data_IF_584831806811
#
_entry.id   IF_584831806811
#
_cell.length_a   1.000
_cell.length_b   1.000
_cell.length_c   1.000
_cell.angle_alpha   90.00
_cell.angle_beta   90.00
_cell.angle_gamma   90.00
#
_symmetry.space_group_name_H-M   'P 1'
#
loop_
_entity.id
_entity.type
_entity.pdbx_description
1 polymer ?
#
# COMPACT_ATOMS: atom_id res chain seq x y z
N UNK A 1 -39.25 2.03 55.96
CA UNK A 1 -38.15 2.68 55.23
C UNK A 1 -37.37 1.47 54.24
N UNK A 2 -38.28 1.84 53.03
CA UNK A 2 -37.73 0.40 51.51
C UNK A 2 -36.79 1.47 50.89
N UNK A 3 -35.80 1.27 50.42
CA UNK A 3 -34.85 2.12 49.60
C UNK A 3 -34.97 1.16 48.27
N UNK A 4 -35.44 1.52 47.46
CA UNK A 4 -35.38 0.84 45.85
C UNK A 4 -34.57 1.25 45.50
N UNK A 5 -33.29 0.47 45.49
CA UNK A 5 -32.22 0.44 44.70
C UNK A 5 -32.54 0.20 43.01
N UNK A 6 -32.18 1.05 42.17
CA UNK A 6 -32.95 1.26 40.84
C UNK A 6 -31.09 0.99 40.08
N UNK A 7 -31.32 0.21 39.69
CA UNK A 7 -30.03 -0.75 38.45
C UNK A 7 -30.23 0.14 37.25
N UNK A 8 -29.34 0.37 36.91
CA UNK A 8 -28.96 1.64 35.32
C UNK A 8 -28.45 0.33 34.60
N UNK A 9 -29.42 -0.43 33.52
CA UNK A 9 -28.77 -0.98 32.69
C UNK A 9 -27.40 -0.12 31.19
N UNK A 10 -26.00 -0.19 31.81
CA UNK A 10 -25.28 0.51 30.77
C UNK A 10 -24.95 -0.47 29.42
N UNK A 11 -26.12 0.04 28.37
CA UNK A 11 -26.41 0.05 26.91
C UNK A 11 -24.38 0.19 26.33
N UNK A 12 -24.14 -0.30 26.37
CA UNK A 12 -22.48 0.05 25.70
C UNK A 12 -23.30 -0.39 24.14
N UNK A 13 -23.43 0.79 23.35
CA UNK A 13 -23.33 0.49 21.99
C UNK A 13 -22.14 0.48 21.14
N UNK A 14 -21.34 -0.81 21.41
CA UNK A 14 -20.16 -0.83 20.17
C UNK A 14 -20.27 -0.59 19.00
N UNK A 15 -19.42 0.55 18.45
CA UNK A 15 -19.04 1.05 17.55
C UNK A 15 -18.44 -0.13 16.60
N UNK A 16 -19.50 -1.15 15.58
CA UNK A 16 -18.87 -1.84 14.94
C UNK A 16 -18.37 -0.94 13.78
N UNK A 17 -16.78 -0.95 13.62
CA UNK A 17 -16.22 -0.46 12.69
C UNK A 17 -16.34 -1.60 11.49
N UNK A 18 -16.98 -1.71 10.04
CA UNK A 18 -17.07 -2.51 9.27
C UNK A 18 -15.27 -2.35 8.27
N UNK A 19 -14.57 -3.10 8.00
CA UNK A 19 -13.90 -3.08 7.55
C UNK A 19 -13.91 -3.12 6.10
N UNK A 20 -13.86 -2.61 5.28
CA UNK A 20 -14.20 -2.76 3.76
C UNK A 20 -12.66 -3.66 3.01
N UNK A 21 -13.05 -4.74 2.53
CA UNK A 21 -11.95 -5.41 1.40
C UNK A 21 -11.50 -4.84 0.66
N UNK A 22 -10.26 -4.20 -0.07
CA UNK A 22 -9.66 -3.99 -1.50
C UNK A 22 -9.30 -5.00 -1.84
N UNK A 23 -9.87 -5.83 -2.98
CA UNK A 23 -9.30 -6.54 -3.81
C UNK A 23 -8.58 -6.22 -4.69
N UNK A 24 -6.98 -6.50 -5.21
CA UNK A 24 -6.10 -6.04 -5.83
C UNK A 24 -6.03 -7.60 -7.10
N UNK A 25 -6.31 -6.71 -8.16
CA UNK A 25 -6.07 -7.31 -9.68
C UNK A 25 -5.53 -8.00 -9.88
N UNK A 26 -5.03 -9.33 -10.83
CA UNK A 26 -3.68 -9.84 -11.06
C UNK A 26 -2.71 -8.92 -11.43
N UNK A 27 -3.12 -8.15 -12.48
CA UNK A 27 -2.03 -6.76 -12.34
C UNK A 27 -1.35 -5.39 -11.72
N UNK A 28 -2.15 -5.09 -10.40
CA UNK A 28 -1.58 -4.63 -9.49
C UNK A 28 -1.14 -5.23 -8.15
N UNK A 29 -0.21 -4.07 -7.72
CA UNK A 29 0.41 -4.49 -6.59
C UNK A 29 0.67 -3.23 -5.88
N UNK A 30 -0.44 -3.47 -4.74
CA UNK A 30 0.02 -2.61 -3.70
C UNK A 30 1.31 -2.24 -2.53
N UNK A 31 1.76 -1.17 -2.80
CA UNK A 31 2.76 -0.92 -2.17
C UNK A 31 3.22 -0.24 -0.72
N UNK A 32 1.78 0.35 -0.30
CA UNK A 32 1.57 0.75 0.57
C UNK A 32 0.09 1.54 0.86
N UNK A 33 -0.30 1.47 1.80
CA UNK A 33 -1.75 1.99 2.28
C UNK A 33 -1.46 3.18 3.74
N UNK A 34 -2.33 3.92 3.46
CA UNK A 34 -1.87 4.92 4.46
C UNK A 34 -2.45 4.09 6.51
N UNK A 35 -3.68 3.46 6.41
CA UNK A 35 -4.42 3.33 7.09
C UNK A 35 -4.67 1.48 7.43
N UNK A 36 -4.04 0.97 6.44
CA UNK A 36 -3.98 -0.39 6.90
C UNK A 36 -2.65 -1.09 6.04
N UNK A 37 -2.50 -2.34 6.47
CA UNK A 37 -1.05 -3.25 6.31
C UNK A 37 -1.30 -3.72 4.73
N UNK A 38 0.08 -3.46 4.42
CA UNK A 38 -0.19 -4.24 2.60
C UNK A 38 0.94 -5.48 2.88
N UNK A 39 0.53 -6.15 2.20
CA UNK A 39 1.41 -7.49 1.85
C UNK A 39 1.79 -7.91 0.54
N UNK A 40 2.99 -7.75 0.29
CA UNK A 40 3.20 -8.15 -1.45
C UNK A 40 2.92 -9.26 -1.38
N UNK A 41 2.63 -10.30 -0.50
CA UNK A 41 2.05 -11.66 -0.93
C UNK A 41 0.47 -11.68 -0.70
N UNK A 42 -0.31 -10.66 -0.37
CA UNK A 42 -1.38 -11.10 -0.36
C UNK A 42 -2.37 -9.65 -1.58
N UNK A 43 -3.46 -10.54 -2.29
CA UNK A 43 -4.10 -9.84 -2.85
C UNK A 43 -5.37 -9.09 -2.71
N UNK A 44 -5.12 -8.96 -1.14
CA UNK A 44 -6.73 -8.28 -0.54
C UNK A 44 -5.65 -7.50 0.02
N UNK A 45 -6.74 -6.28 0.58
CA UNK A 45 -6.26 -5.13 2.06
C UNK A 45 -7.45 -4.92 2.83
N UNK A 46 -7.56 -4.99 4.05
CA UNK A 46 -8.47 -4.86 4.64
C UNK A 46 -8.31 -2.87 4.98
N UNK A 47 -9.84 -2.28 4.81
CA UNK A 47 -9.63 -0.97 4.86
C UNK A 47 -10.82 -0.42 5.94
N UNK A 48 -10.02 -0.32 6.97
CA UNK A 48 -11.65 0.94 7.89
C UNK A 48 -12.38 1.83 6.34
N UNK A 49 -13.59 1.88 7.25
CA UNK A 49 -14.54 3.22 6.24
C UNK A 49 -14.08 4.09 5.99
N UNK A 50 -14.49 4.79 5.21
CA UNK A 50 -14.22 6.61 4.86
C UNK A 50 -12.93 6.37 3.63
N UNK A 51 -12.00 7.44 3.73
CA UNK A 51 -10.92 7.77 3.03
C UNK A 51 -10.29 6.36 3.05
N UNK A 52 -9.34 6.52 1.95
CA UNK A 52 -8.35 5.74 1.49
C UNK A 52 -7.63 5.90 0.76
N UNK A 53 -6.21 5.73 1.10
CA UNK A 53 -5.17 6.43 0.08
C UNK A 53 -4.09 5.22 0.08
N UNK A 54 -3.81 4.79 -1.46
CA UNK A 54 -2.61 3.65 -1.54
C UNK A 54 -1.80 4.28 -2.60
N UNK A 55 -0.57 3.66 -2.05
CA UNK A 55 0.92 3.47 -3.04
C UNK A 55 0.15 2.22 -3.85
N UNK A 56 0.48 2.33 -5.03
CA UNK A 56 -0.08 1.30 -6.53
C UNK A 56 0.76 1.17 -7.22
N UNK A 57 1.28 0.24 -7.93
CA UNK A 57 1.97 0.16 -9.27
C UNK A 57 0.85 -0.77 -10.22
N UNK A 58 1.63 -0.96 -11.54
CA UNK A 58 1.34 -2.09 -12.22
C UNK A 58 2.16 -2.91 -12.46
N UNK A 59 1.57 -4.59 -12.84
CA UNK A 59 2.99 -5.38 -12.47
C UNK A 59 2.13 -6.27 -13.12
N UNK A 60 2.39 -6.62 -14.42
CA UNK A 60 2.53 -8.03 -15.21
C UNK A 60 3.30 -8.28 -16.09
N UNK A 61 3.77 -10.25 -16.15
CA UNK A 61 4.40 -10.90 -17.24
C UNK A 61 4.58 -9.89 -18.43
N UNK A 62 6.03 -10.07 -18.67
CA UNK A 62 6.37 -9.47 -20.32
C UNK A 62 5.23 -10.27 -21.15
N UNK A 63 4.73 -11.34 -20.81
CA UNK A 63 3.80 -11.75 -21.85
C UNK A 63 3.19 -13.07 -21.03
N UNK A 64 2.08 -12.38 -20.72
CA UNK A 64 0.90 -13.02 -19.61
C UNK A 64 0.71 -14.94 -20.54
N UNK A 65 0.29 -14.58 -21.74
CA UNK A 65 -0.15 -15.76 -22.12
C UNK A 65 1.21 -17.08 -23.01
N UNK A 66 2.24 -16.23 -22.42
CA UNK A 66 3.32 -17.43 -23.15
C UNK A 66 3.51 -18.20 -21.75
N UNK A 67 4.17 -19.44 -21.92
CA UNK A 67 4.56 -20.58 -21.07
C UNK A 67 6.00 -20.53 -20.72
N UNK A 68 6.80 -19.20 -21.81
CA UNK A 68 7.92 -19.34 -21.30
C UNK A 68 8.15 -18.30 -20.38
N UNK A 69 8.39 -18.87 -18.77
CA UNK A 69 8.64 -18.04 -17.85
C UNK A 69 9.50 -16.78 -17.72
N UNK A 70 10.54 -17.54 -18.94
CA UNK A 70 12.31 -16.12 -18.47
C UNK A 70 11.63 -14.80 -19.03
N UNK A 71 11.17 -14.58 -19.68
CA UNK A 71 10.82 -12.85 -19.97
C UNK A 71 10.67 -12.34 -19.42
N UNK A 72 10.75 -12.59 -17.69
CA UNK A 72 10.69 -10.89 -16.91
C UNK A 72 8.92 -10.44 -16.46
N UNK A 73 9.19 -9.73 -15.42
CA UNK A 73 7.77 -8.46 -15.75
C UNK A 73 8.03 -7.14 -15.90
N UNK A 74 7.00 -6.43 -16.27
CA UNK A 74 7.09 -5.31 -16.45
C UNK A 74 6.08 -4.29 -15.42
N UNK A 75 6.82 -3.45 -14.68
CA UNK A 75 6.28 -2.75 -13.65
C UNK A 75 6.39 -1.17 -14.07
N UNK A 76 4.69 -0.61 -13.79
CA UNK A 76 5.20 0.73 -13.91
C UNK A 76 5.57 1.26 -12.82
N UNK A 77 5.62 2.95 -12.95
CA UNK A 77 6.26 4.09 -11.88
C UNK A 77 5.18 3.52 -10.76
N UNK A 78 5.47 3.59 -9.96
CA UNK A 78 4.20 3.94 -8.72
C UNK A 78 3.06 5.07 -8.58
N UNK A 79 2.13 4.92 -8.05
CA UNK A 79 1.02 5.60 -8.26
C UNK A 79 0.43 5.67 -6.48
N UNK A 80 -0.01 7.15 -6.40
CA UNK A 80 -0.87 7.61 -5.05
C UNK A 80 -2.30 7.16 -5.73
N UNK A 81 -3.51 6.59 -5.28
CA UNK A 81 -4.64 6.56 -5.66
C UNK A 81 -5.23 6.89 -4.20
N UNK A 82 -6.35 7.59 -4.39
CA UNK A 82 -7.43 8.19 -3.29
C UNK A 82 -8.37 7.95 -3.46
N UNK A 83 -9.51 7.26 -2.89
CA UNK A 83 -11.04 7.69 -2.74
C UNK A 83 -11.74 7.35 -1.58
N UNK A 84 -12.95 7.00 -1.56
CA UNK A 84 -13.51 6.98 -0.12
C UNK A 84 -14.97 5.90 -0.17
N UNK A 85 -15.04 5.36 0.22
CA UNK A 85 -16.32 4.39 0.02
C UNK A 85 -16.46 3.83 1.55
N UNK A 86 -17.86 3.67 1.86
CA UNK A 86 -18.38 3.75 2.91
C UNK A 86 -19.45 2.24 2.82
N UNK A 87 -18.79 1.58 2.13
CA UNK A 87 -20.30 0.08 1.93
C UNK A 87 -19.66 -1.14 2.14
N UNK A 88 -20.15 -2.36 2.50
CA UNK A 88 -19.21 -3.36 3.13
C UNK A 88 -19.34 -4.55 1.66
N UNK A 89 -19.71 -3.75 0.82
CA UNK A 89 -19.60 -5.03 -0.52
C UNK A 89 -17.85 -4.78 -1.06
N UNK A 90 -16.63 -5.91 -1.42
CA UNK A 90 -15.60 -5.82 -1.37
C UNK A 90 -14.82 -4.97 -2.80
N UNK A 91 -14.18 -4.12 -2.33
CA UNK A 91 -13.68 -3.33 -3.57
C UNK A 91 -12.80 -3.76 -3.99
N UNK A 92 -12.96 -3.96 -5.67
CA UNK A 92 -11.74 -4.15 -6.41
C UNK A 92 -11.13 -3.25 -7.06
N UNK A 93 -9.56 -2.81 -7.09
CA UNK A 93 -9.10 -2.36 -7.93
C UNK A 93 -8.24 -3.33 -8.99
N UNK A 94 -8.38 -2.83 -10.39
CA UNK A 94 -7.71 -3.63 -11.55
C UNK A 94 -6.79 -2.67 -12.33
N UNK A 95 -6.03 -3.19 -12.75
CA UNK A 95 -5.37 -2.27 -14.27
C UNK A 95 -5.77 -2.85 -15.65
N UNK A 96 -5.55 -2.20 -16.52
CA UNK A 96 -5.61 -2.56 -18.08
C UNK A 96 -5.28 -4.28 -18.04
N UNK A 97 -6.35 -4.70 -18.95
CA UNK A 97 -5.96 -6.17 -19.14
C UNK A 97 -4.77 -6.38 -20.38
N UNK A 98 -3.97 -7.00 -19.99
CA UNK A 98 -2.72 -7.20 -21.11
C UNK A 98 -2.36 -8.83 -21.51
N UNK A 99 -2.79 -9.11 -22.81
CA UNK A 99 -2.68 -10.36 -23.32
C UNK A 99 -1.42 -10.35 -24.22
N UNK A 100 -0.34 -9.42 -24.36
CA UNK A 100 0.53 -9.52 -25.36
C UNK A 100 1.82 -8.53 -24.53
N UNK A 101 3.00 -8.90 -25.03
CA UNK A 101 3.80 -8.13 -24.79
C UNK A 101 4.02 -6.77 -25.14
N UNK A 102 3.23 -5.86 -26.26
CA UNK A 102 2.80 -4.53 -26.82
C UNK A 102 1.75 -4.05 -25.71
N UNK A 103 0.81 -4.92 -25.19
CA UNK A 103 -0.04 -4.07 -24.58
C UNK A 103 0.53 -3.75 -22.96
N UNK A 104 1.59 -5.09 -22.43
CA UNK A 104 2.39 -4.98 -21.31
C UNK A 104 3.21 -3.78 -21.34
N UNK A 105 3.82 -3.68 -22.08
CA UNK A 105 4.49 -2.33 -22.30
C UNK A 105 3.78 -0.94 -22.52
N UNK A 106 3.06 -1.11 -22.83
CA UNK A 106 1.85 0.16 -22.92
C UNK A 106 1.58 0.79 -21.61
N UNK A 107 0.82 -0.38 -20.67
CA UNK A 107 0.27 -0.27 -19.66
C UNK A 107 1.40 -0.23 -18.51
N UNK A 108 2.76 -0.95 -18.99
CA UNK A 108 3.47 -0.20 -17.90
C UNK A 108 4.06 1.24 -17.89
N UNK A 109 4.10 1.41 -18.99
CA UNK A 109 4.44 2.72 -19.26
C UNK A 109 3.35 3.56 -18.37
N UNK A 110 1.89 3.32 -19.27
CA UNK A 110 0.93 4.39 -18.53
C UNK A 110 -0.50 3.48 -18.09
N UNK A 111 -0.05 3.04 -17.00
CA UNK A 111 -1.15 1.90 -16.72
C UNK A 111 -3.03 2.43 -16.52
N UNK A 112 -3.48 2.21 -17.11
CA UNK A 112 -5.25 2.39 -17.00
C UNK A 112 -5.60 1.80 -15.85
N UNK A 113 -6.18 2.37 -14.72
CA UNK A 113 -6.70 1.73 -13.19
C UNK A 113 -8.29 2.01 -13.53
N UNK A 114 -8.82 1.08 -12.65
CA UNK A 114 -10.40 1.20 -12.50
C UNK A 114 -10.43 0.63 -11.09
N UNK A 115 -11.68 1.33 -10.30
CA UNK A 115 -12.12 0.78 -9.24
C UNK A 115 -13.59 0.26 -9.40
N UNK A 116 -13.73 -0.50 -8.78
CA UNK A 116 -15.30 -1.16 -8.93
C UNK A 116 -15.79 -1.40 -7.36
N UNK A 117 -16.83 -1.32 -7.62
CA UNK A 117 -18.15 -2.54 -5.85
C UNK A 117 -18.94 -2.53 -6.53
N UNK A 118 -19.20 -4.20 -6.49
CA UNK A 118 -20.85 -4.81 -6.93
C UNK A 118 -20.75 -4.33 -8.21
N UNK A 119 -19.71 -4.52 -9.10
CA UNK A 119 -19.79 -4.12 -10.34
C UNK A 119 -20.26 -2.58 -10.83
N UNK A 120 -19.80 -1.52 -9.75
CA UNK A 120 -20.46 -0.40 -10.01
C UNK A 120 -19.23 0.50 -9.80
N UNK A 121 -18.78 1.42 -10.87
CA UNK A 121 -17.51 2.14 -10.83
C UNK A 121 -17.42 3.08 -9.11
N UNK A 122 -16.50 2.65 -8.49
CA UNK A 122 -15.83 3.91 -7.69
C UNK A 122 -14.89 5.18 -7.93
N UNK A 123 -15.63 6.15 -7.76
CA UNK A 123 -14.64 7.58 -8.47
C UNK A 123 -13.49 7.28 -7.39
N UNK A 124 -12.37 8.01 -8.05
CA UNK A 124 -10.99 7.88 -7.33
C UNK A 124 -9.79 8.83 -7.71
N UNK A 125 -9.44 9.66 -7.32
CA UNK A 125 -8.24 10.14 -8.24
C UNK A 125 -6.71 9.61 -8.33
N UNK A 126 -6.02 9.57 -8.88
CA UNK A 126 -4.47 9.01 -9.34
C UNK A 126 -3.37 10.05 -9.31
N UNK A 127 -2.63 10.38 -8.74
CA UNK A 127 -1.18 11.44 -8.66
C UNK A 127 -0.32 10.39 -9.01
N UNK A 128 0.79 10.51 -10.27
CA UNK A 128 2.12 10.10 -10.43
C UNK A 128 3.09 9.94 -9.39
N UNK A 129 3.97 8.75 -8.84
CA UNK A 129 5.00 9.39 -7.88
C UNK A 129 6.46 9.06 -9.08
N UNK A 130 7.39 10.39 -8.66
CA UNK A 130 8.25 10.68 -9.79
C UNK A 130 9.35 9.31 -9.57
N UNK A 131 9.32 9.24 -10.53
CA UNK A 131 10.73 7.74 -10.43
C UNK A 131 12.17 7.96 -9.79
N UNK A 132 12.52 9.67 -10.08
CA UNK A 132 13.62 9.93 -9.73
C UNK A 132 13.66 9.72 -8.17
N UNK A 133 12.53 10.11 -7.23
CA UNK A 133 12.17 9.59 -5.78
C UNK A 133 12.27 8.81 -5.22
N UNK A 134 12.14 7.38 -6.17
CA UNK A 134 12.37 6.22 -5.90
C UNK A 134 13.47 5.39 -5.92
N UNK A 135 13.81 4.91 -4.70
CA UNK A 135 14.50 3.66 -4.46
C UNK A 135 13.99 2.35 -3.88
N UNK A 136 15.19 1.15 -4.09
CA UNK A 136 14.52 0.32 -3.03
C UNK A 136 14.16 0.01 -1.80
N UNK A 137 14.83 1.64 -0.88
CA UNK A 137 14.36 2.28 0.41
C UNK A 137 13.31 2.88 0.91
N UNK A 138 12.53 3.44 -0.34
CA UNK A 138 11.47 4.33 -0.40
C UNK A 138 10.52 4.12 0.47
N UNK A 139 10.54 4.57 1.58
CA UNK A 139 8.91 4.43 2.77
C UNK A 139 7.93 4.94 1.66
N UNK A 140 7.46 4.60 1.01
CA UNK A 140 5.71 4.70 0.66
C UNK A 140 4.69 5.32 1.40
N UNK A 141 4.93 4.84 2.06
CA UNK A 141 3.88 5.24 4.10
C UNK A 141 4.15 6.54 3.80
N UNK A 142 5.38 7.33 4.17
CA UNK A 142 5.74 8.38 4.51
C UNK A 142 4.98 9.55 3.69
N UNK A 143 4.89 8.70 2.45
CA UNK A 143 4.79 9.70 1.22
C UNK A 143 2.81 9.67 1.21
N UNK A 144 2.05 8.83 2.02
CA UNK A 144 0.89 9.26 2.41
C UNK A 144 0.14 10.03 3.08
N UNK A 145 -0.64 10.99 2.74
CA UNK A 145 -1.40 11.64 3.81
C UNK A 145 -1.90 10.80 4.34
N UNK A 146 -1.48 10.77 5.89
CA UNK A 146 -2.54 10.14 6.78
C UNK A 146 -3.27 10.94 7.53
N UNK A 147 -4.63 11.16 7.64
CA UNK A 147 -5.38 11.10 8.56
C UNK A 147 -4.40 10.93 9.66
N UNK A 148 -4.78 12.40 10.35
CA UNK A 148 -3.15 12.37 11.39
C UNK A 148 -3.55 11.81 12.77
N UNK A 149 -4.24 10.88 12.70
CA UNK A 149 -4.50 9.75 14.18
C UNK A 149 -3.49 8.76 14.43
N UNK A 150 -3.14 8.30 12.94
CA UNK A 150 -2.01 7.20 13.80
C UNK A 150 -0.52 7.27 13.83
N UNK A 151 -0.17 8.52 13.15
CA UNK A 151 0.91 9.18 13.63
C UNK A 151 1.49 9.72 15.38
N UNK A 152 0.28 9.39 15.85
CA UNK A 152 0.28 10.00 17.58
C UNK A 152 0.62 9.16 18.21
N UNK A 153 0.38 7.92 18.16
CA UNK A 153 1.10 6.65 18.98
C UNK A 153 2.05 6.16 18.40
N UNK A 154 3.09 6.68 18.10
CA UNK A 154 4.77 6.26 17.99
C UNK A 154 5.59 7.11 19.10
N UNK A 155 5.67 6.87 20.49
CA UNK A 155 6.53 7.82 20.77
C UNK A 155 8.12 7.04 20.70
N UNK A 156 8.44 7.52 19.64
CA UNK A 156 9.51 6.98 19.27
C UNK A 156 10.48 8.39 20.17
N UNK A 157 11.57 7.67 20.65
CA UNK A 157 12.37 8.76 21.56
C UNK A 157 13.23 9.62 20.24
N UNK A 158 13.29 11.05 20.88
CA UNK A 158 14.39 11.71 19.48
C UNK A 158 15.35 11.17 19.45
N UNK A 159 16.37 10.11 20.54
CA UNK A 159 17.33 9.27 19.95
C UNK A 159 16.99 8.43 18.89
N UNK A 160 16.43 7.70 18.94
CA UNK A 160 16.36 6.73 17.59
C UNK A 160 16.24 7.31 16.53
N UNK A 161 15.42 8.64 16.50
CA UNK A 161 14.96 9.07 14.90
C UNK A 161 16.63 9.70 14.58
N UNK A 162 17.54 10.34 15.30
CA UNK A 162 18.67 10.95 14.96
C UNK A 162 19.30 9.65 15.28
N UNK A 163 19.27 8.22 15.30
CA UNK A 163 20.67 7.48 15.15
C UNK A 163 20.05 6.69 13.81
N UNK A 164 18.94 6.61 13.34
CA UNK A 164 18.20 5.82 11.87
C UNK A 164 19.60 6.84 10.95
N UNK A 165 18.49 8.22 10.98
CA UNK A 165 19.27 9.07 10.26
C UNK A 165 21.03 9.42 10.49
N UNK A 166 21.46 9.24 11.38
CA UNK A 166 23.12 8.67 11.30
C UNK A 166 23.59 7.53 10.71
N UNK A 167 22.80 6.65 10.71
CA UNK A 167 23.07 5.21 10.13
C UNK A 167 22.75 5.52 8.23
N UNK A 168 21.97 6.30 7.84
CA UNK A 168 21.25 6.64 6.73
C UNK A 168 22.00 6.86 5.90
N UNK A 169 22.99 8.21 6.86
CA UNK A 169 23.97 9.08 6.00
C UNK A 169 25.55 8.54 6.20
N UNK A 170 25.72 7.74 6.66
CA UNK A 170 26.92 6.87 6.88
C UNK A 170 26.70 5.74 6.18
N UNK A 171 25.70 4.74 5.77
CA UNK A 171 25.67 4.01 4.43
C UNK A 171 25.50 4.77 3.03
N UNK A 172 24.97 5.87 2.72
CA UNK A 172 24.95 6.33 1.64
C UNK A 172 26.67 7.07 1.10
N UNK A 173 27.63 7.27 2.44
CA UNK A 173 28.76 7.46 1.94
C UNK A 173 29.57 6.18 1.74
N UNK A 174 29.18 4.94 2.15
CA UNK A 174 29.99 4.24 1.55
C UNK A 174 30.41 3.91 0.05
N UNK A 175 31.17 3.29 0.12
CA UNK A 175 30.94 2.51 -1.76
C UNK A 175 30.48 1.23 -1.79
N UNK A 176 30.50 1.21 -3.04
CA UNK A 176 29.36 0.25 -3.24
C UNK A 176 29.61 -1.24 -3.18
N UNK A 177 31.43 -1.69 -3.05
CA UNK A 177 32.13 -2.38 -2.54
C UNK A 177 31.46 -2.54 -0.74
N UNK A 178 31.95 -1.82 -0.12
CA UNK A 178 31.25 -1.65 1.00
C UNK A 178 29.81 -1.70 1.67
N UNK A 179 29.17 -1.32 0.65
CA UNK A 179 28.15 -1.67 0.80
C UNK A 179 27.21 -2.88 0.45
N UNK A 180 27.63 -3.55 -0.56
CA UNK A 180 27.82 -4.95 -0.18
C UNK A 180 28.30 -6.03 0.60
N UNK A 181 29.65 -5.85 1.02
CA UNK A 181 29.77 -6.27 2.13
C UNK A 181 29.14 -5.93 3.44
N UNK A 182 28.36 -4.90 4.26
CA UNK A 182 27.59 -4.70 4.67
C UNK A 182 25.78 -5.30 4.58
N UNK A 183 25.65 -5.46 3.47
CA UNK A 183 24.72 -6.02 2.96
C UNK A 183 24.23 -7.92 3.13
N UNK A 184 25.85 -8.24 2.86
CA UNK A 184 26.11 -9.60 3.24
C UNK A 184 26.15 -9.94 4.87
N UNK A 185 26.76 -9.15 5.38
CA UNK A 185 26.55 -9.16 6.79
C UNK A 185 25.09 -9.07 7.54
N UNK A 186 24.28 -7.94 7.44
CA UNK A 186 23.09 -8.05 7.19
C UNK A 186 22.44 -9.37 7.29
N UNK A 187 22.48 -9.82 6.25
CA UNK A 187 21.73 -11.22 5.77
C UNK A 187 22.31 -12.41 6.63
N UNK A 188 23.52 -12.30 7.29
CA UNK A 188 24.53 -13.52 8.11
C UNK A 188 23.96 -13.13 9.99
N UNK A 189 23.14 -12.70 10.02
CA UNK A 189 22.81 -11.61 11.15
C UNK A 189 21.94 -11.71 11.49
#
# INVERSE_FOLDING_TARGET
MKRLLLALPLLFSGIVSANTILELGDNVVALAAANAKVSMFSKTVSLPDGKHQLVIKFDSPTNPESVNQGRGRLTSAPYIITFNYNGNDPVLLSAGKVSDENEAKKEAQNPSFSLTANNKPVKFNIKKIDQDSVNLFSDFKSMLVADSSELQNINIQPEVKDGVDKVKNAYNKLSDKQKLIFMKWLMNN
#
